data_IF_182580180779
#
_entry.id   IF_182580180779
#
_cell.length_a   1.000
_cell.length_b   1.000
_cell.length_c   1.000
_cell.angle_alpha   90.00
_cell.angle_beta   90.00
_cell.angle_gamma   90.00
#
_symmetry.space_group_name_H-M   'P 1'
#
loop_
_entity.id
_entity.type
_entity.pdbx_description
1 polymer ?
#
# COMPACT_ATOMS: atom_id res chain seq x y z
N UNK A 1 -15.88 -4.79 7.26
CA UNK A 1 -15.17 -4.46 7.78
C UNK A 1 -13.98 -5.58 7.73
N UNK A 2 -14.53 -6.29 8.71
CA UNK A 2 -13.59 -7.79 9.05
C UNK A 2 -14.50 -8.76 7.85
N UNK A 3 -15.14 -8.89 7.36
CA UNK A 3 -15.18 -9.27 5.81
C UNK A 3 -14.09 -8.70 4.66
N UNK A 4 -14.20 -7.92 4.54
CA UNK A 4 -12.48 -7.28 3.85
C UNK A 4 -11.77 -7.64 4.12
N UNK A 5 -11.13 -8.04 5.67
CA UNK A 5 -9.37 -8.14 5.71
C UNK A 5 -9.63 -9.62 5.64
N UNK A 6 -10.42 -9.93 6.13
CA UNK A 6 -10.58 -11.57 5.81
C UNK A 6 -10.17 -11.98 4.02
N UNK A 7 -10.67 -11.20 3.70
CA UNK A 7 -10.47 -11.31 1.90
C UNK A 7 -8.95 -10.66 2.21
N UNK A 8 -8.42 -9.76 2.18
CA UNK A 8 -6.72 -9.20 2.03
C UNK A 8 -6.29 -10.25 2.60
N UNK A 9 -6.75 -10.79 3.54
CA UNK A 9 -5.49 -11.77 4.42
C UNK A 9 -5.50 -13.10 3.51
N UNK A 10 -6.66 -13.15 3.51
CA UNK A 10 -6.19 -14.61 2.17
C UNK A 10 -5.70 -14.44 0.73
N UNK A 11 -6.05 -13.66 0.48
CA UNK A 11 -5.38 -12.86 -0.99
C UNK A 11 -3.16 -12.98 -0.54
N UNK A 12 -3.21 -11.83 0.66
CA UNK A 12 -1.77 -11.50 0.43
C UNK A 12 -1.22 -12.70 1.79
N UNK A 13 -1.90 -13.24 2.32
CA UNK A 13 -1.31 -13.73 3.94
C UNK A 13 -1.66 -13.30 4.99
N UNK A 14 -1.80 -14.14 6.10
CA UNK A 14 -2.14 -13.63 7.21
C UNK A 14 -1.15 -12.72 7.59
N UNK A 15 -0.01 -13.40 7.54
CA UNK A 15 0.86 -12.33 8.23
C UNK A 15 1.58 -10.88 7.64
N UNK A 16 0.79 -10.75 6.45
CA UNK A 16 0.95 -9.21 5.73
C UNK A 16 -0.27 -8.88 5.94
N UNK A 17 -1.41 -8.89 6.87
CA UNK A 17 -2.58 -8.21 6.71
C UNK A 17 -3.09 -7.15 7.72
N UNK A 18 -2.31 -6.82 8.83
CA UNK A 18 -2.21 -6.46 10.17
C UNK A 18 -3.18 -4.55 9.64
N UNK A 19 -4.09 -4.39 10.21
CA UNK A 19 -4.28 -2.88 10.09
C UNK A 19 -3.88 -2.05 9.32
N UNK A 20 -2.19 -1.09 9.55
CA UNK A 20 -1.51 -0.56 9.32
C UNK A 20 -1.43 -0.79 7.57
N UNK A 21 -0.88 -2.49 7.62
CA UNK A 21 -0.87 -2.38 5.93
C UNK A 21 -2.39 -2.01 5.19
N UNK A 22 -3.46 -2.31 5.42
CA UNK A 22 -4.53 -2.63 4.85
C UNK A 22 -4.82 -1.24 4.51
N UNK A 23 -4.24 0.12 5.49
CA UNK A 23 -4.75 1.24 5.78
C UNK A 23 -3.64 2.05 4.51
N UNK A 24 -2.48 1.40 4.05
CA UNK A 24 -1.71 1.81 3.20
C UNK A 24 -1.82 1.62 2.18
N UNK A 25 -2.72 0.08 1.99
CA UNK A 25 -2.85 0.02 0.42
C UNK A 25 -3.83 0.67 0.09
N UNK A 26 -4.71 0.46 0.84
CA UNK A 26 -6.00 1.36 0.49
C UNK A 26 -6.01 2.85 -0.12
N UNK A 27 -4.85 3.33 0.57
CA UNK A 27 -4.42 5.10 0.28
C UNK A 27 -4.13 4.79 -0.91
N UNK A 28 -2.97 3.84 -1.44
CA UNK A 28 -1.99 3.86 -2.40
C UNK A 28 -3.49 3.57 -4.04
N UNK A 29 -4.29 2.85 -3.47
CA UNK A 29 -5.13 2.60 -4.40
C UNK A 29 -5.95 3.77 -4.77
N UNK A 30 -6.44 4.85 -3.35
CA UNK A 30 -7.40 5.63 -3.61
C UNK A 30 -6.36 6.70 -4.37
N UNK A 31 -5.14 7.17 -4.36
CA UNK A 31 -4.32 7.58 -5.35
C UNK A 31 -4.26 7.29 -6.21
N UNK A 32 -4.00 6.07 -6.76
CA UNK A 32 -3.97 5.60 -8.06
C UNK A 32 -5.31 5.98 -8.81
N UNK A 33 -6.19 5.62 -8.28
CA UNK A 33 -7.98 6.15 -8.62
C UNK A 33 -7.70 7.77 -8.91
N UNK A 34 -7.72 8.40 -8.74
CA UNK A 34 -7.58 9.45 -8.28
C UNK A 34 -6.71 10.12 -9.33
N UNK A 35 -5.40 9.57 -9.44
CA UNK A 35 -4.28 9.89 -10.81
C UNK A 35 -3.22 10.62 -9.73
N UNK A 36 -3.17 10.40 -8.39
CA UNK A 36 -2.91 11.15 -7.74
C UNK A 36 -0.97 10.38 -6.84
N UNK A 37 0.10 11.14 -6.93
CA UNK A 37 1.12 10.66 -6.26
C UNK A 37 1.03 10.69 -4.82
N UNK A 38 1.77 9.43 -4.12
CA UNK A 38 1.93 9.40 -2.93
C UNK A 38 3.26 9.64 -2.49
N UNK A 39 3.86 10.43 -1.26
CA UNK A 39 4.85 9.95 -1.25
C UNK A 39 5.29 9.18 -0.02
N UNK A 40 6.40 8.90 0.49
CA UNK A 40 6.77 7.71 1.07
C UNK A 40 6.77 8.52 2.73
N UNK A 41 6.90 9.88 2.98
CA UNK A 41 6.72 10.41 4.49
C UNK A 41 4.71 10.26 4.47
N UNK A 42 3.98 10.66 3.60
CA UNK A 42 2.64 10.55 3.70
C UNK A 42 2.28 9.37 3.85
N UNK A 43 2.21 8.29 3.37
CA UNK A 43 2.02 6.98 3.28
C UNK A 43 2.35 6.52 4.66
N UNK A 44 3.73 6.60 5.13
CA UNK A 44 3.87 6.54 6.74
C UNK A 44 2.81 7.12 7.61
N UNK A 45 2.43 8.26 7.28
CA UNK A 45 1.42 9.37 8.32
C UNK A 45 0.04 8.76 8.17
N UNK A 46 0.04 8.20 7.07
CA UNK A 46 -0.93 7.68 6.75
C UNK A 46 -1.80 6.30 7.47
N UNK A 47 -0.52 5.32 7.94
CA UNK A 47 -0.60 4.46 8.53
C UNK A 47 -1.00 4.53 10.32
N UNK A 48 -0.89 5.37 10.16
CA UNK A 48 -1.22 5.62 12.06
C UNK A 48 -0.01 4.73 12.84
N UNK A 49 0.42 4.33 12.72
CA UNK A 49 2.07 3.73 13.31
C UNK A 49 3.33 4.27 13.54
N UNK A 50 4.21 4.21 14.38
CA UNK A 50 5.48 5.14 14.80
C UNK A 50 6.11 4.34 13.19
N UNK A 51 6.58 5.83 12.69
CA UNK A 51 7.65 6.21 11.31
C UNK A 51 8.64 4.75 11.61
N UNK A 52 9.21 4.74 12.01
CA UNK A 52 10.30 3.11 11.92
C UNK A 52 9.51 1.87 11.76
N UNK A 53 8.23 1.47 12.28
CA UNK A 53 7.10 0.36 11.89
C UNK A 53 6.68 0.52 10.42
N UNK A 54 6.17 1.73 10.52
CA UNK A 54 5.95 1.93 8.54
C UNK A 54 6.99 2.13 7.62
N UNK A 55 7.82 2.14 7.73
CA UNK A 55 9.00 1.84 6.87
C UNK A 55 9.88 0.29 6.74
N UNK A 56 9.46 -0.40 7.81
CA UNK A 56 9.95 -1.37 7.66
C UNK A 56 8.62 -2.46 6.84
N UNK A 57 7.08 -1.72 7.19
CA UNK A 57 6.41 -2.64 5.94
C UNK A 57 6.24 -2.33 4.64
N UNK A 58 6.67 -0.98 4.79
CA UNK A 58 6.93 -0.40 2.91
C UNK A 58 7.62 -1.27 2.45
N UNK A 59 9.14 -1.38 3.21
CA UNK A 59 9.81 -2.08 2.56
C UNK A 59 9.76 -3.65 2.59
N UNK A 60 8.79 -4.38 3.13
CA UNK A 60 8.31 -5.37 3.34
C UNK A 60 7.73 -5.79 2.18
N UNK A 61 6.76 -4.62 1.75
CA UNK A 61 5.76 -4.95 0.77
C UNK A 61 6.49 -4.79 -0.62
N UNK A 62 7.40 -3.74 -0.46
CA UNK A 62 8.29 -3.51 -1.89
C UNK A 62 8.94 -4.96 -2.03
N UNK A 63 9.27 -5.57 -1.00
CA UNK A 63 10.31 -6.68 -1.13
C UNK A 63 9.35 -7.67 -2.09
N UNK A 64 8.14 -8.06 -1.83
CA UNK A 64 7.40 -8.60 -1.97
C UNK A 64 6.13 -8.69 -3.50
N UNK A 65 7.04 -7.47 -3.91
CA UNK A 65 6.32 -7.42 -5.53
C UNK A 65 4.91 -6.29 -5.38
N UNK A 66 4.54 -6.01 -4.10
CA UNK A 66 3.43 -5.35 -4.17
C UNK A 66 3.22 -3.35 -4.08
N UNK A 67 4.76 -3.01 -3.47
CA UNK A 67 4.97 -1.91 -3.83
C UNK A 67 6.14 -0.99 -4.52
N UNK A 68 5.88 -0.03 -5.59
CA UNK A 68 7.46 0.33 -6.08
C UNK A 68 7.93 1.61 -5.57
N UNK A 69 8.55 1.80 -5.36
CA UNK A 69 9.28 3.05 -4.61
C UNK A 69 10.35 4.09 -5.77
N UNK A 70 10.25 4.98 -6.22
CA UNK A 70 10.83 5.97 -7.12
C UNK A 70 11.37 7.08 -6.60
N UNK A 71 12.45 7.54 -7.02
CA UNK A 71 12.84 8.98 -6.87
C UNK A 71 12.18 10.24 -7.31
N UNK A 72 11.58 10.99 -7.29
CA UNK A 72 10.87 11.99 -7.43
C UNK A 72 11.87 12.94 -8.14
N UNK A 73 11.56 13.21 -9.52
CA UNK A 73 12.22 14.51 -10.29
C UNK A 73 13.22 15.12 -9.68
N UNK A 74 13.61 16.31 -9.46
CA UNK A 74 14.88 16.94 -9.48
C UNK A 74 15.76 17.03 -7.80
N UNK A 75 14.25 17.17 -7.32
CA UNK A 75 14.49 17.00 -5.77
C UNK A 75 14.87 15.11 -5.72
N UNK A 76 16.23 14.70 -5.02
CA UNK A 76 16.47 13.43 -4.71
C UNK A 76 16.29 12.76 -3.64
N UNK A 77 15.37 13.91 -2.51
CA UNK A 77 14.89 13.59 -1.21
C UNK A 77 13.45 13.57 -1.55
N UNK A 78 12.39 13.45 -2.18
CA UNK A 78 11.24 13.07 -2.90
C UNK A 78 11.33 11.51 -3.29
N UNK A 79 10.90 10.80 -2.19
CA UNK A 79 10.60 9.20 -2.79
C UNK A 79 9.08 8.87 -2.79
N UNK A 80 8.56 8.83 -4.13
CA UNK A 80 7.21 8.59 -4.20
C UNK A 80 6.86 6.69 -4.13
N UNK A 81 5.82 7.04 -3.76
CA UNK A 81 5.41 5.10 -3.49
C UNK A 81 4.42 4.65 -4.47
N UNK A 82 4.32 3.98 -5.25
CA UNK A 82 3.09 3.35 -5.77
C UNK A 82 2.28 1.76 -5.69
N UNK A 83 1.50 1.38 -6.21
CA UNK A 83 0.92 0.04 -5.87
C UNK A 83 1.83 -0.41 -7.73
N UNK A 84 2.22 -1.81 -7.67
CA UNK A 84 3.02 -2.42 -8.76
C UNK A 84 1.37 -2.89 -9.33
N UNK A 85 1.48 -3.19 -10.38
CA UNK A 85 0.45 -3.58 -11.47
C UNK A 85 0.03 -4.86 -11.16
N UNK A 86 0.77 -5.84 -10.55
CA UNK A 86 0.01 -7.07 -9.55
C UNK A 86 -0.82 -6.74 -8.82
N UNK A 87 -0.27 -5.89 -8.00
CA UNK A 87 -1.28 -5.97 -6.38
C UNK A 87 -2.46 -4.21 -7.01
N UNK A 88 -1.85 -3.82 -7.63
CA UNK A 88 -3.54 -2.69 -8.70
C UNK A 88 -4.53 -3.94 -9.14
N UNK A 89 -4.32 -5.10 -9.64
CA UNK A 89 -5.16 -5.82 -10.11
C UNK A 89 -5.33 -7.16 -9.13
N UNK A 90 -5.09 -7.21 -8.23
CA UNK A 90 -5.40 -8.26 -6.85
C UNK A 90 -6.45 -7.33 -6.35
N UNK A 91 -6.09 -6.23 -5.90
CA UNK A 91 -7.19 -5.33 -5.31
C UNK A 91 -8.14 -4.77 -5.98
N UNK A 92 -7.92 -4.58 -7.22
CA UNK A 92 -9.22 -4.73 -8.17
C UNK A 92 -10.08 -6.01 -8.05
N UNK A 93 -9.50 -6.86 -8.30
CA UNK A 93 -10.17 -8.57 -7.66
C UNK A 93 -10.97 -8.20 -6.24
N UNK A 94 -10.33 -8.07 -5.55
CA UNK A 94 -10.82 -8.37 -4.18
C UNK A 94 -11.98 -7.44 -4.34
N UNK A 95 -11.84 -5.96 -4.78
CA UNK A 95 -13.40 -4.63 -4.50
C UNK A 95 -14.37 -5.49 -5.37
N UNK A 96 -14.52 -5.92 -6.47
CA UNK A 96 -15.26 -6.92 -7.19
C UNK A 96 -16.00 -7.76 -6.18
N UNK A 97 -15.10 -8.46 -5.41
CA UNK A 97 -15.57 -9.80 -4.42
C UNK A 97 -16.53 -9.23 -3.29
N UNK A 98 -15.96 -7.90 -3.37
CA UNK A 98 -16.85 -6.99 -2.18
C UNK A 98 -18.15 -6.05 -2.68
N UNK A 99 -18.23 -6.25 -3.49
CA UNK A 99 -19.63 -5.82 -4.08
C UNK A 99 -20.92 -6.29 -4.34
#
# INVERSE_FOLDING_TARGET
>A
LLAERRLVGAALGFDLCPVPTWDMLLDLYLAHLEGRKTYLWSLCMASHVPTTSAHRKIAELTKKGLLTRSADGQDGRRVSVGLTQGCISLLDDLIDRLR
#
